data_IF_220942394535
#
_entry.id   IF_220942394535
#
_cell.length_a   1.000
_cell.length_b   1.000
_cell.length_c   1.000
_cell.angle_alpha   90.00
_cell.angle_beta   90.00
_cell.angle_gamma   90.00
#
_symmetry.space_group_name_H-M   'P 1'
#
loop_
_entity.id
_entity.type
_entity.pdbx_description
1 polymer ?
#
# COMPACT_ATOMS: atom_id res chain seq x y z
N UNK A 1 36.00 -39.74 -1.50
CA UNK A 1 34.56 -39.19 -1.33
C UNK A 1 35.04 -38.40 0.39
N UNK A 2 34.42 -37.27 0.85
CA UNK A 2 34.24 -37.10 2.10
C UNK A 2 33.12 -36.90 2.25
N UNK A 3 32.28 -38.11 2.74
CA UNK A 3 31.36 -37.52 4.10
C UNK A 3 31.07 -37.04 5.21
N UNK A 4 29.89 -35.65 4.56
CA UNK A 4 29.54 -34.53 5.30
C UNK A 4 28.53 -35.39 6.17
N UNK A 5 29.17 -35.21 7.58
CA UNK A 5 27.72 -35.77 8.65
C UNK A 5 26.97 -34.55 8.97
N UNK A 6 25.59 -34.36 8.27
CA UNK A 6 24.78 -33.61 8.68
C UNK A 6 24.20 -33.34 10.30
N UNK A 7 24.62 -32.94 11.03
CA UNK A 7 24.14 -32.67 12.75
C UNK A 7 22.64 -32.22 12.90
N UNK A 8 22.21 -32.92 13.72
CA UNK A 8 20.66 -31.95 14.45
C UNK A 8 20.48 -30.37 14.51
N UNK A 9 22.07 -30.26 14.77
CA UNK A 9 22.79 -28.94 15.31
C UNK A 9 21.92 -28.23 13.91
N UNK A 10 22.77 -28.65 12.78
CA UNK A 10 22.53 -27.48 11.76
C UNK A 10 21.26 -27.36 11.27
N UNK A 11 20.59 -28.52 11.12
CA UNK A 11 19.16 -28.72 10.94
C UNK A 11 18.25 -27.38 11.77
N UNK A 12 18.81 -27.09 13.18
CA UNK A 12 18.17 -26.60 13.96
C UNK A 12 18.68 -25.33 13.89
N UNK A 13 19.59 -24.99 13.51
CA UNK A 13 20.30 -23.52 12.74
C UNK A 13 19.63 -23.29 11.77
N UNK A 14 19.52 -23.99 10.62
CA UNK A 14 19.04 -23.41 9.32
C UNK A 14 17.45 -23.15 9.46
N UNK A 15 16.66 -23.73 10.82
CA UNK A 15 15.56 -23.66 10.80
C UNK A 15 15.17 -22.22 11.51
N UNK A 16 15.93 -21.82 12.46
CA UNK A 16 15.77 -20.57 12.91
C UNK A 16 16.07 -19.72 11.56
N UNK A 17 17.20 -19.66 10.76
CA UNK A 17 17.46 -18.68 10.04
C UNK A 17 16.55 -18.92 8.90
N UNK A 18 15.85 -19.87 8.37
CA UNK A 18 14.72 -19.64 7.40
C UNK A 18 13.49 -19.50 7.87
N UNK A 19 13.08 -19.37 9.48
CA UNK A 19 11.74 -18.49 9.94
C UNK A 19 12.29 -16.95 10.16
N UNK A 20 13.39 -16.63 10.62
CA UNK A 20 13.58 -15.31 10.65
C UNK A 20 13.79 -14.66 9.22
N UNK A 21 14.24 -15.33 8.22
CA UNK A 21 14.07 -15.23 6.78
C UNK A 21 12.54 -14.65 6.46
N UNK A 22 11.63 -16.00 6.58
CA UNK A 22 10.02 -15.61 6.57
C UNK A 22 9.73 -14.64 7.12
N UNK A 23 10.00 -14.37 8.08
CA UNK A 23 9.84 -13.16 9.21
C UNK A 23 9.99 -11.57 8.56
N UNK A 24 10.78 -11.46 7.97
CA UNK A 24 11.63 -10.48 7.59
C UNK A 24 10.64 -10.54 6.06
N UNK A 25 10.44 -11.50 4.93
CA UNK A 25 10.05 -11.34 4.01
C UNK A 25 8.56 -10.93 4.25
N UNK A 26 7.80 -11.28 5.32
CA UNK A 26 6.38 -11.07 5.64
C UNK A 26 6.15 -9.99 6.41
N UNK A 27 7.19 -9.28 6.95
CA UNK A 27 7.51 -7.83 7.72
C UNK A 27 7.37 -6.71 6.41
N UNK A 28 7.81 -7.04 4.92
CA UNK A 28 8.76 -6.54 4.55
C UNK A 28 7.77 -5.65 3.60
N UNK A 29 6.32 -6.26 4.13
CA UNK A 29 4.77 -5.19 3.18
C UNK A 29 3.98 -5.33 3.86
N UNK A 30 3.80 -3.89 4.06
CA UNK A 30 2.63 -2.76 5.09
C UNK A 30 2.64 -3.06 6.40
N UNK A 31 3.17 -2.38 7.06
CA UNK A 31 3.35 -1.02 8.22
C UNK A 31 3.25 -0.14 6.84
N UNK A 32 2.56 0.59 6.30
CA UNK A 32 2.29 1.67 5.80
C UNK A 32 1.51 2.33 7.02
N UNK A 33 2.70 2.83 8.24
CA UNK A 33 1.36 3.79 9.11
C UNK A 33 0.44 4.36 8.10
N UNK A 34 -0.97 4.32 9.03
CA UNK A 34 -1.86 4.41 8.78
C UNK A 34 -1.92 5.86 8.86
N UNK A 35 -1.66 6.49 7.44
CA UNK A 35 -1.44 7.97 6.90
C UNK A 35 -2.64 8.72 6.82
N UNK A 36 -3.00 9.23 7.90
CA UNK A 36 -3.90 10.53 7.21
C UNK A 36 -3.17 11.97 6.71
N UNK A 37 -4.24 12.12 5.57
CA UNK A 37 -4.13 13.39 4.82
C UNK A 37 -4.71 14.47 4.63
N UNK A 38 -4.74 15.46 4.60
CA UNK A 38 -5.31 16.38 4.53
C UNK A 38 -5.90 16.75 3.67
N UNK A 39 -7.23 17.45 3.22
CA UNK A 39 -7.58 17.92 1.94
C UNK A 39 -6.21 18.90 1.12
N UNK A 40 -5.60 19.50 1.59
CA UNK A 40 -4.24 20.38 0.69
C UNK A 40 -3.46 19.07 0.34
N UNK A 41 -2.81 17.85 1.63
CA UNK A 41 -2.75 16.93 0.78
C UNK A 41 -2.94 16.36 -0.62
N UNK A 42 -4.18 15.72 0.13
CA UNK A 42 -4.62 15.61 -1.49
C UNK A 42 -4.74 15.66 -2.66
N UNK A 43 -5.21 17.27 -2.46
CA UNK A 43 -5.06 17.77 -3.41
C UNK A 43 -3.84 18.00 -4.25
N UNK A 44 -3.00 18.25 -3.75
CA UNK A 44 -1.28 18.10 -4.16
C UNK A 44 -0.73 16.83 -5.14
N UNK A 45 -1.08 15.53 -4.39
CA UNK A 45 -1.05 14.51 -4.38
C UNK A 45 -1.91 13.87 -5.50
N UNK A 46 -3.20 14.52 -5.81
CA UNK A 46 -3.74 13.69 -6.82
C UNK A 46 -4.01 14.74 -8.12
N UNK A 47 -3.15 15.99 -7.75
CA UNK A 47 -3.16 17.52 -9.04
C UNK A 47 -4.67 17.73 -9.24
N UNK A 48 -5.75 18.02 -8.56
CA UNK A 48 -7.12 17.89 -8.29
C UNK A 48 -7.53 19.40 -7.47
N UNK A 49 -8.49 19.68 -8.43
CA UNK A 49 -9.31 21.42 -7.70
C UNK A 49 -10.12 21.05 -6.62
N UNK A 50 -10.18 22.29 -5.36
CA UNK A 50 -11.11 21.87 -4.56
C UNK A 50 -12.39 21.16 -4.78
N UNK A 51 -12.62 21.61 -5.57
CA UNK A 51 -14.02 21.07 -6.47
C UNK A 51 -14.09 20.08 -6.77
N UNK A 52 -13.16 19.37 -7.49
CA UNK A 52 -13.27 17.73 -7.84
C UNK A 52 -13.15 17.35 -6.11
N UNK A 53 -12.35 17.11 -5.56
CA UNK A 53 -12.26 16.76 -4.15
C UNK A 53 -13.11 16.96 -3.48
N UNK A 54 -14.10 18.03 -3.91
CA UNK A 54 -15.73 17.64 -2.95
C UNK A 54 -16.32 17.07 -3.42
N UNK A 55 -16.28 16.88 -5.12
CA UNK A 55 -17.33 15.88 -5.69
C UNK A 55 -16.94 14.49 -5.08
N UNK A 56 -15.83 14.69 -5.24
CA UNK A 56 -15.23 13.12 -4.90
C UNK A 56 -15.97 12.74 -3.41
N UNK A 57 -16.18 13.09 -2.49
CA UNK A 57 -17.12 13.13 -1.28
C UNK A 57 -17.97 13.00 -1.25
N UNK A 58 -18.88 13.89 -1.81
CA UNK A 58 -20.43 14.37 -2.17
C UNK A 58 -21.05 12.89 -2.83
N UNK A 59 -20.26 12.66 -3.82
CA UNK A 59 -20.31 11.53 -4.97
C UNK A 59 -20.07 10.05 -3.92
N UNK A 60 -19.33 10.01 -2.84
CA UNK A 60 -19.35 8.67 -2.05
C UNK A 60 -18.12 7.99 -2.89
N UNK A 61 -17.34 8.63 -3.53
CA UNK A 61 -15.95 7.82 -4.30
C UNK A 61 -15.08 8.13 -3.43
N UNK A 62 -14.92 8.63 -3.02
CA UNK A 62 -13.54 9.07 -1.90
C UNK A 62 -14.16 9.19 -0.16
N UNK A 63 -13.83 7.98 0.66
CA UNK A 63 -14.29 7.87 1.98
C UNK A 63 -13.07 9.32 2.76
N UNK A 64 -13.98 9.59 3.76
CA UNK A 64 -13.54 10.95 4.68
C UNK A 64 -13.72 10.83 5.99
N UNK A 65 -12.88 11.11 7.21
CA UNK A 65 -13.48 11.78 8.45
C UNK A 65 -13.26 13.26 8.91
N UNK A 66 -14.39 13.70 9.37
CA UNK A 66 -14.23 15.05 9.69
C UNK A 66 -13.76 15.14 11.04
N UNK A 67 -13.36 15.77 11.67
CA UNK A 67 -12.64 15.86 12.88
C UNK A 67 -12.33 17.68 12.84
N UNK A 68 -12.94 18.29 13.89
CA UNK A 68 -13.30 19.72 13.83
C UNK A 68 -13.08 20.64 12.93
N UNK A 69 -14.23 20.40 12.02
CA UNK A 69 -13.91 20.75 10.78
C UNK A 69 -12.95 20.49 9.96
N UNK A 70 -12.00 19.88 9.78
CA UNK A 70 -10.92 19.20 9.49
C UNK A 70 -11.22 18.16 8.82
N UNK A 71 -10.97 17.84 7.43
CA UNK A 71 -11.10 16.94 6.64
C UNK A 71 -9.65 16.05 6.37
N UNK A 72 -9.66 14.67 6.55
CA UNK A 72 -9.03 13.69 6.77
C UNK A 72 -9.19 12.65 6.04
N UNK A 73 -8.29 11.99 5.31
CA UNK A 73 -8.51 10.99 4.23
C UNK A 73 -7.14 9.74 4.12
N UNK A 74 -7.49 8.50 4.13
CA UNK A 74 -6.71 7.54 4.61
C UNK A 74 -5.98 7.12 3.22
N UNK A 75 -4.62 7.12 3.54
CA UNK A 75 -3.90 6.71 2.19
C UNK A 75 -4.15 5.58 1.35
N UNK A 76 -4.88 4.58 2.01
CA UNK A 76 -5.02 3.21 1.77
C UNK A 76 -6.26 3.59 1.12
N UNK A 77 -7.17 4.24 0.83
CA UNK A 77 -8.80 4.69 0.30
C UNK A 77 -8.09 5.32 -0.88
N UNK A 78 -7.29 6.34 -1.10
CA UNK A 78 -7.46 6.80 -2.37
C UNK A 78 -6.41 6.06 -3.04
N UNK A 79 -5.10 5.01 -2.71
CA UNK A 79 -4.82 3.69 -3.10
C UNK A 79 -5.66 3.54 -3.91
N UNK A 80 -6.69 2.66 -3.26
CA UNK A 80 -7.87 1.75 -3.99
C UNK A 80 -8.54 2.17 -4.89
N UNK A 81 -8.85 3.67 -4.49
CA UNK A 81 -9.34 4.93 -5.80
C UNK A 81 -8.87 4.42 -6.82
N UNK A 82 -7.20 4.63 -7.25
CA UNK A 82 -6.62 5.09 -8.46
C UNK A 82 -6.62 3.77 -8.51
N UNK A 83 -5.93 2.83 -8.12
CA UNK A 83 -6.35 1.14 -8.61
C UNK A 83 -7.60 0.45 -9.42
N UNK A 84 -8.56 1.34 -8.85
CA UNK A 84 -10.25 0.77 -9.06
C UNK A 84 -10.99 1.72 -10.50
N UNK A 85 -9.85 3.08 -10.97
CA UNK A 85 -10.30 3.70 -11.64
C UNK A 85 -9.35 3.37 -13.12
N UNK A 86 -7.80 2.41 -12.42
CA UNK A 86 -6.85 1.94 -13.67
C UNK A 86 -7.18 1.20 -14.62
N UNK A 87 -7.87 1.95 -15.76
CA UNK A 87 -8.08 1.50 -17.54
C UNK A 87 -7.00 0.84 -17.52
N UNK A 88 -6.79 -0.38 -17.99
CA UNK A 88 -6.03 -1.39 -19.06
C UNK A 88 -5.88 -0.30 -20.32
N UNK A 89 -5.11 0.71 -20.67
CA UNK A 89 -4.70 0.75 -22.07
C UNK A 89 -4.63 -0.70 -22.88
N UNK A 90 -5.25 -0.83 -23.81
CA UNK A 90 -4.66 -1.75 -24.42
C UNK A 90 -3.41 -1.09 -25.31
N UNK A 91 -2.48 -1.49 -26.02
CA UNK A 91 -1.71 -0.68 -26.44
C UNK A 91 -2.02 -0.79 -27.90
N UNK A 92 -2.35 0.36 -28.45
CA UNK A 92 -3.09 -0.01 -30.00
C UNK A 92 -1.72 0.68 -30.46
N UNK A 93 -1.04 -0.79 -31.26
CA UNK A 93 -0.34 -1.02 -31.71
C UNK A 93 -0.47 -0.26 -33.69
N UNK A 94 -0.44 0.82 -33.55
CA UNK A 94 -0.37 1.91 -34.45
C UNK A 94 -1.69 2.40 -34.74
N UNK A 95 -2.01 3.28 -35.68
CA UNK A 95 -3.02 4.13 -36.36
C UNK A 95 -2.29 4.53 -37.51
#
# INVERSE_FOLDING_TARGET
MAIEILTKADLCEFRKSLLEDITKILKGTNEQSKKWLKSTEVRKLLNISPGTLQNLRVNGTLTYTKIGGIMYYDQTDIEKLLNGNKVNALPTLFK
#
